data_IF_530658412567
#
_entry.id   IF_530658412567
#
_cell.length_a   1.000
_cell.length_b   1.000
_cell.length_c   1.000
_cell.angle_alpha   90.00
_cell.angle_beta   90.00
_cell.angle_gamma   90.00
#
_symmetry.space_group_name_H-M   'P 1'
#
loop_
_entity.id
_entity.type
_entity.pdbx_description
1 polymer ?
#
# COMPACT_ATOMS: atom_id res chain seq x y z
N UNK A 1 -18.37 -22.70 -3.89
CA UNK A 1 -18.60 -22.40 -2.57
C UNK A 1 -19.12 -21.21 -2.24
N UNK A 2 -20.55 -21.14 -1.28
CA UNK A 2 -21.41 -20.29 -1.22
C UNK A 2 -20.81 -18.59 -0.68
N UNK A 3 -20.18 -17.78 -0.92
CA UNK A 3 -19.56 -16.67 -0.73
C UNK A 3 -20.89 -15.70 0.00
N UNK A 4 -19.93 -15.50 1.58
CA UNK A 4 -20.99 -14.75 2.38
C UNK A 4 -20.42 -13.25 2.76
N UNK A 5 -21.06 -12.23 2.75
CA UNK A 5 -20.54 -10.83 3.42
C UNK A 5 -19.81 -10.94 4.52
N UNK A 6 -18.60 -10.73 4.73
CA UNK A 6 -17.91 -10.71 5.88
C UNK A 6 -17.50 -9.48 6.62
N UNK A 7 -18.12 -8.49 5.90
CA UNK A 7 -18.16 -7.12 6.91
C UNK A 7 -18.96 -6.36 6.66
N UNK A 8 -19.31 -5.55 7.56
CA UNK A 8 -20.28 -4.66 7.76
C UNK A 8 -20.06 -3.08 8.01
N UNK A 9 -20.91 -2.19 7.92
CA UNK A 9 -20.53 -0.79 8.11
C UNK A 9 -21.33 -0.08 9.00
N UNK A 10 -21.00 0.46 10.20
CA UNK A 10 -21.54 1.21 11.03
C UNK A 10 -22.15 2.70 10.49
N UNK A 11 -22.74 3.12 11.66
CA UNK A 11 -23.25 5.01 11.39
C UNK A 11 -22.47 5.88 11.06
N UNK A 12 -21.08 6.01 11.75
CA UNK A 12 -19.93 6.52 11.70
C UNK A 12 -18.83 6.09 10.04
N UNK A 13 -19.18 5.28 9.65
CA UNK A 13 -18.50 4.68 8.62
C UNK A 13 -17.14 3.46 8.77
N UNK A 14 -16.86 3.06 9.78
CA UNK A 14 -16.03 1.95 9.80
C UNK A 14 -16.81 0.51 9.34
N UNK A 15 -15.64 -0.01 9.31
CA UNK A 15 -15.90 -1.46 8.84
C UNK A 15 -15.98 -2.15 10.14
N UNK A 16 -16.66 -3.68 10.01
CA UNK A 16 -16.37 -4.32 11.34
C UNK A 16 -16.29 -5.78 10.73
N UNK A 17 -15.44 -6.17 10.76
CA UNK A 17 -15.15 -7.94 10.22
C UNK A 17 -16.53 -9.09 11.27
N UNK A 18 -16.82 -9.47 10.78
CA UNK A 18 -17.88 -10.83 10.91
C UNK A 18 -16.78 -11.23 12.86
N UNK A 19 -15.85 -11.66 12.36
CA UNK A 19 -15.32 -12.30 14.03
C UNK A 19 -15.46 -11.42 14.88
N UNK A 20 -15.11 -9.74 15.13
CA UNK A 20 -15.43 -9.15 15.95
C UNK A 20 -17.06 -8.83 16.59
N UNK A 21 -17.79 -9.40 15.63
CA UNK A 21 -19.23 -9.71 16.32
C UNK A 21 -20.00 -10.47 16.89
N UNK A 22 -20.75 -9.89 18.15
CA UNK A 22 -21.24 -11.18 18.68
C UNK A 22 -22.31 -11.56 17.14
N UNK A 23 -23.19 -12.28 17.56
CA UNK A 23 -24.19 -13.37 16.97
C UNK A 23 -25.73 -12.63 17.04
N UNK A 24 -26.02 -11.60 16.47
CA UNK A 24 -27.66 -11.43 16.37
C UNK A 24 -27.58 -10.38 15.71
N UNK A 25 -28.54 -9.28 15.78
CA UNK A 25 -28.77 -7.94 15.21
C UNK A 25 -28.22 -6.60 16.35
N UNK A 26 -27.20 -6.04 14.87
CA UNK A 26 -26.11 -4.67 15.81
C UNK A 26 -26.91 -3.88 14.77
N UNK A 27 -25.73 -2.50 15.11
CA UNK A 27 -25.89 -1.42 14.43
C UNK A 27 -25.08 -1.29 13.19
N UNK A 28 -24.79 -2.55 12.35
CA UNK A 28 -24.49 -2.90 11.00
C UNK A 28 -25.39 -2.38 9.87
N UNK A 29 -24.54 -1.85 8.73
CA UNK A 29 -25.35 -2.00 7.71
C UNK A 29 -24.53 -2.72 6.82
N UNK A 30 -25.31 -3.17 5.32
CA UNK A 30 -24.46 -3.62 4.26
C UNK A 30 -23.82 -2.17 3.59
N UNK A 31 -22.86 -2.63 3.27
CA UNK A 31 -22.06 -1.40 2.73
C UNK A 31 -22.20 -1.06 1.31
N UNK A 32 -23.02 -2.12 0.74
CA UNK A 32 -23.40 -1.84 -0.85
C UNK A 32 -24.90 -1.06 -0.60
N UNK A 33 -26.34 -1.95 -0.01
CA UNK A 33 -27.19 -1.31 -0.35
C UNK A 33 -27.54 -0.41 1.25
N UNK A 34 -26.64 -0.39 2.07
CA UNK A 34 -27.74 0.19 3.45
C UNK A 34 -28.81 -0.61 4.38
N UNK A 35 -29.22 -2.15 3.98
CA UNK A 35 -29.90 -2.70 4.30
C UNK A 35 -29.20 -3.32 5.81
N UNK A 36 -29.83 -3.02 7.09
CA UNK A 36 -29.47 -3.78 8.01
C UNK A 36 -28.95 -4.97 8.11
N UNK A 37 -27.81 -5.48 9.09
CA UNK A 37 -27.05 -6.71 9.12
C UNK A 37 -27.32 -7.58 10.45
N UNK A 38 -27.69 -8.77 10.15
CA UNK A 38 -27.70 -9.65 11.46
C UNK A 38 -26.37 -10.27 11.23
N UNK A 39 -25.66 -10.64 12.33
CA UNK A 39 -24.48 -11.49 12.14
C UNK A 39 -24.76 -13.05 13.10
N UNK A 40 -24.61 -13.79 11.92
CA UNK A 40 -24.71 -15.15 11.84
C UNK A 40 -23.29 -15.89 11.74
N UNK A 41 -23.50 -16.43 13.68
CA UNK A 41 -22.36 -17.55 13.97
C UNK A 41 -22.79 -18.67 13.99
N UNK A 42 -22.44 -19.60 13.53
CA UNK A 42 -22.70 -21.03 13.97
C UNK A 42 -21.92 -22.08 13.61
N UNK A 43 -22.24 -23.31 13.84
CA UNK A 43 -21.30 -24.91 13.86
C UNK A 43 -20.71 -25.01 12.10
N UNK A 44 -22.06 -24.58 11.47
CA UNK A 44 -22.10 -25.65 9.91
C UNK A 44 -21.96 -24.43 8.91
N UNK A 45 -22.02 -23.37 8.89
CA UNK A 45 -21.42 -22.22 8.24
C UNK A 45 -20.50 -21.55 8.58
N UNK A 46 -19.55 -20.96 7.62
CA UNK A 46 -18.50 -20.18 7.91
C UNK A 46 -19.53 -18.67 8.53
N UNK A 47 -18.68 -17.65 9.56
CA UNK A 47 -19.33 -16.96 10.22
C UNK A 47 -19.74 -15.32 9.07
N UNK A 48 -21.06 -15.64 9.09
CA UNK A 48 -21.32 -14.15 8.25
C UNK A 48 -22.26 -13.28 8.29
N UNK A 49 -22.46 -11.51 7.83
CA UNK A 49 -23.50 -11.33 7.93
C UNK A 49 -24.57 -11.57 6.78
N UNK A 50 -25.29 -11.83 7.48
CA UNK A 50 -27.02 -11.74 6.43
C UNK A 50 -28.23 -10.13 6.45
N UNK A 51 -28.78 -9.77 5.23
CA UNK A 51 -29.05 -9.31 5.04
C UNK A 51 -30.51 -9.61 5.95
N UNK A 52 -31.14 -8.38 6.79
CA UNK A 52 -32.45 -8.20 7.50
C UNK A 52 -33.52 -7.96 6.33
N UNK A 53 -33.95 -8.46 5.92
CA UNK A 53 -34.14 -8.38 4.30
C UNK A 53 -33.58 -8.70 3.30
N UNK A 54 -33.78 -8.06 1.88
CA UNK A 54 -33.63 -8.58 0.68
C UNK A 54 -31.76 -8.89 0.61
N UNK A 55 -31.00 -9.61 0.08
CA UNK A 55 -29.68 -9.99 -0.24
C UNK A 55 -29.57 -9.07 -1.39
N UNK A 56 -28.52 -7.92 -1.42
CA UNK A 56 -28.55 -7.18 -2.44
C UNK A 56 -27.32 -8.39 -3.34
N UNK A 57 -27.01 -8.41 -4.60
CA UNK A 57 -26.07 -8.94 -5.49
C UNK A 57 -24.91 -8.95 -5.32
N UNK A 58 -24.48 -7.36 -5.32
CA UNK A 58 -22.89 -6.56 -4.69
C UNK A 58 -22.43 -7.92 -3.57
N UNK A 59 -23.39 -7.75 -2.15
CA UNK A 59 -22.71 -8.65 -1.22
C UNK A 59 -22.71 -10.43 -1.54
N UNK A 60 -23.01 -10.64 -2.68
CA UNK A 60 -22.85 -12.10 -3.23
C UNK A 60 -21.40 -12.73 -3.73
N UNK A 61 -20.95 -11.19 -3.93
CA UNK A 61 -19.31 -11.49 -4.59
C UNK A 61 -18.14 -11.43 -3.67
N UNK A 62 -17.34 -12.38 -3.62
CA UNK A 62 -16.02 -12.51 -3.13
C UNK A 62 -15.20 -10.91 -2.86
N UNK A 63 -14.94 -10.64 -2.22
CA UNK A 63 -14.04 -9.79 -1.42
C UNK A 63 -12.62 -10.11 -2.24
N UNK A 64 -12.65 -9.51 -3.60
CA UNK A 64 -10.99 -9.64 -3.99
C UNK A 64 -10.00 -10.09 -3.20
N UNK A 65 -9.01 -11.44 -2.81
CA UNK A 65 -7.55 -11.54 -2.23
C UNK A 65 -6.89 -10.11 -2.47
N UNK A 66 -6.21 -9.23 -1.57
CA UNK A 66 -4.92 -8.70 -1.61
C UNK A 66 -3.65 -9.69 -1.96
N UNK A 67 -3.19 -9.70 -3.29
CA UNK A 67 -1.91 -10.21 -3.84
C UNK A 67 -0.79 -10.17 -2.72
N UNK A 68 0.35 -11.14 -2.51
CA UNK A 68 1.23 -11.34 -1.43
C UNK A 68 0.75 -10.41 -0.21
N UNK A 69 -0.22 -10.53 0.14
CA UNK A 69 -0.82 -10.66 1.67
C UNK A 69 -1.10 -11.66 2.11
N UNK A 70 -2.81 -12.09 0.88
CA UNK A 70 -3.52 -13.58 1.66
C UNK A 70 -2.53 -15.09 0.50
N UNK A 71 -2.06 -14.91 -0.52
CA UNK A 71 -1.22 -15.77 -1.26
C UNK A 71 -0.15 -15.15 -1.91
N UNK A 72 0.99 -15.96 -2.27
CA UNK A 72 2.36 -15.62 -2.83
C UNK A 72 2.68 -15.73 -4.14
N UNK A 73 1.33 -16.83 -4.29
CA UNK A 73 1.26 -17.16 -5.51
C UNK A 73 0.95 -16.02 -6.94
N UNK A 74 0.18 -14.99 -6.54
CA UNK A 74 -0.36 -13.73 -7.05
C UNK A 74 -0.96 -14.12 -8.14
N UNK A 75 -1.68 -15.18 -8.18
CA UNK A 75 -2.81 -15.66 -8.93
C UNK A 75 -2.42 -16.47 -10.12
N UNK A 76 -1.00 -16.40 -10.20
CA UNK A 76 -0.29 -17.63 -11.08
C UNK A 76 -0.84 -18.84 -11.10
N UNK A 77 -1.16 -19.92 -11.88
CA UNK A 77 -1.34 -21.66 -11.98
C UNK A 77 -0.20 -22.27 -11.43
N UNK A 78 -0.29 -23.21 -10.33
CA UNK A 78 0.53 -23.70 -9.65
C UNK A 78 1.69 -24.31 -10.78
N UNK A 79 1.89 -24.63 -12.15
CA UNK A 79 2.47 -25.21 -12.59
C UNK A 79 3.69 -24.13 -13.26
N UNK A 80 2.94 -22.86 -13.34
CA UNK A 80 3.75 -21.78 -13.40
C UNK A 80 4.80 -21.53 -12.25
N UNK A 81 4.14 -21.47 -11.15
CA UNK A 81 4.97 -21.62 -9.61
C UNK A 81 6.07 -22.81 -9.57
N UNK A 82 5.71 -23.94 -10.17
CA UNK A 82 6.37 -24.80 -10.04
C UNK A 82 7.58 -24.78 -10.64
N UNK A 83 7.31 -24.13 -11.97
CA UNK A 83 8.21 -23.82 -13.22
C UNK A 83 9.30 -22.77 -12.30
N UNK A 84 8.84 -22.32 -12.31
CA UNK A 84 9.69 -20.82 -11.21
C UNK A 84 10.24 -21.30 -10.31
N UNK A 85 9.87 -21.97 -9.32
CA UNK A 85 10.48 -22.66 -8.55
C UNK A 85 11.92 -23.53 -8.73
N UNK A 86 11.59 -24.49 -9.99
CA UNK A 86 12.75 -25.75 -10.46
C UNK A 86 13.52 -24.63 -11.10
N UNK A 87 13.62 -23.29 -11.40
CA UNK A 87 14.11 -22.14 -11.62
C UNK A 87 14.99 -21.34 -10.84
N UNK A 88 15.20 -21.33 -9.65
CA UNK A 88 15.66 -21.29 -8.46
C UNK A 88 16.21 -21.51 -7.51
N UNK A 89 17.59 -21.15 -7.36
CA UNK A 89 18.66 -21.70 -7.24
C UNK A 89 19.33 -20.83 -5.89
N UNK A 90 18.76 -20.42 -4.61
CA UNK A 90 18.86 -19.72 -3.25
C UNK A 90 20.73 -19.98 -3.41
N UNK A 91 21.35 -20.83 -3.12
CA UNK A 91 22.87 -20.88 -2.85
C UNK A 91 23.88 -20.62 -4.18
N UNK A 92 23.01 -20.44 -5.41
CA UNK A 92 23.94 -20.13 -6.31
C UNK A 92 24.68 -18.98 -6.23
N UNK A 93 25.94 -18.84 -7.19
CA UNK A 93 26.57 -17.96 -7.02
C UNK A 93 25.79 -16.59 -8.12
N UNK A 94 24.89 -16.64 -8.43
CA UNK A 94 23.75 -15.73 -9.33
C UNK A 94 22.26 -15.57 -8.96
N UNK A 95 22.16 -15.87 -7.51
CA UNK A 95 20.30 -16.31 -7.10
C UNK A 95 19.62 -15.97 -7.65
N UNK A 96 19.55 -14.51 -8.35
CA UNK A 96 18.59 -13.64 -8.98
C UNK A 96 18.43 -14.61 -10.60
N UNK A 97 19.71 -15.20 -11.40
CA UNK A 97 19.18 -15.76 -12.41
C UNK A 97 18.76 -17.22 -12.59
N UNK A 98 17.68 -16.91 -13.60
CA UNK A 98 17.03 -18.28 -13.46
C UNK A 98 18.12 -19.31 -14.51
N UNK A 99 18.00 -20.30 -13.67
CA UNK A 99 19.25 -21.52 -14.21
C UNK A 99 18.47 -22.40 -15.31
N UNK A 100 17.30 -22.49 -15.27
CA UNK A 100 16.82 -23.55 -16.29
C UNK A 100 15.55 -22.97 -17.55
N UNK A 101 16.67 -21.99 -18.06
CA UNK A 101 16.02 -21.55 -19.42
C UNK A 101 15.85 -22.21 -20.66
N UNK A 102 16.54 -22.97 -20.96
CA UNK A 102 16.25 -24.20 -21.83
C UNK A 102 15.19 -24.86 -22.09
N UNK A 103 15.00 -25.73 -20.76
CA UNK A 103 14.26 -26.84 -20.74
C UNK A 103 12.93 -26.49 -19.96
N UNK A 104 13.00 -25.49 -19.35
CA UNK A 104 11.80 -24.75 -18.61
C UNK A 104 10.81 -23.63 -19.30
N UNK A 105 11.53 -22.54 -19.98
CA UNK A 105 10.88 -21.21 -20.47
C UNK A 105 9.78 -21.82 -21.41
N UNK A 106 9.65 -22.83 -22.25
CA UNK A 106 8.32 -23.36 -22.66
C UNK A 106 7.17 -23.57 -21.83
N UNK A 107 7.35 -23.95 -20.48
CA UNK A 107 6.01 -23.52 -19.36
C UNK A 107 5.61 -22.63 -19.47
N UNK A 108 6.39 -21.19 -19.46
CA UNK A 108 5.23 -20.33 -19.42
C UNK A 108 4.95 -19.42 -20.47
N UNK A 109 4.04 -18.73 -19.88
CA UNK A 109 3.11 -18.07 -21.86
C UNK A 109 3.34 -16.99 -21.64
N UNK A 110 3.82 -16.13 -22.81
CA UNK A 110 4.22 -15.06 -23.39
C UNK A 110 4.10 -13.66 -22.22
N UNK A 111 2.76 -13.38 -21.42
CA UNK A 111 2.34 -12.74 -20.69
C UNK A 111 3.13 -13.32 -18.77
N UNK A 112 3.37 -13.95 -18.72
CA UNK A 112 3.68 -14.59 -17.50
C UNK A 112 5.23 -14.06 -17.96
N UNK A 113 6.20 -14.63 -18.79
CA UNK A 113 7.15 -13.95 -19.49
C UNK A 113 7.85 -12.69 -18.83
N UNK A 114 6.98 -12.04 -19.67
CA UNK A 114 7.16 -10.58 -19.89
C UNK A 114 6.85 -9.61 -18.18
N UNK A 115 6.53 -10.44 -17.35
CA UNK A 115 5.84 -10.13 -15.98
C UNK A 115 7.19 -10.90 -15.28
N UNK A 116 7.70 -12.12 -14.94
CA UNK A 116 8.27 -12.66 -14.05
C UNK A 116 10.09 -12.90 -14.23
N UNK A 117 10.03 -12.10 -15.83
CA UNK A 117 11.75 -12.27 -16.41
C UNK A 117 12.31 -10.99 -17.23
N UNK A 118 13.35 -10.34 -16.58
CA UNK A 118 13.97 -9.22 -17.28
C UNK A 118 15.02 -10.12 -18.25
N UNK A 119 15.43 -9.47 -19.53
CA UNK A 119 16.77 -9.74 -19.87
C UNK A 119 18.31 -9.00 -19.34
N UNK A 120 19.16 -9.95 -19.07
CA UNK A 120 20.21 -8.88 -18.65
C UNK A 120 21.12 -8.76 -20.19
N UNK A 121 20.96 -7.38 -20.21
CA UNK A 121 21.58 -6.52 -21.68
C UNK A 121 23.04 -7.10 -21.68
N UNK A 122 23.61 -7.77 -20.89
CA UNK A 122 25.63 -7.54 -20.90
C UNK A 122 25.61 -9.34 -20.80
N UNK A 123 24.94 -10.24 -20.50
CA UNK A 123 24.91 -11.81 -20.18
C UNK A 123 23.88 -12.20 -21.29
N UNK A 124 22.80 -11.78 -21.86
CA UNK A 124 21.78 -12.27 -21.75
C UNK A 124 20.98 -13.41 -21.38
N UNK A 125 21.33 -13.34 -19.66
CA UNK A 125 20.39 -13.73 -18.39
C UNK A 125 19.22 -13.56 -18.25
N UNK A 126 18.23 -14.85 -17.92
CA UNK A 126 17.35 -14.42 -17.38
C UNK A 126 17.34 -13.84 -16.32
N UNK A 127 16.51 -12.66 -16.21
CA UNK A 127 16.96 -12.20 -14.48
C UNK A 127 15.41 -12.83 -13.75
N UNK A 128 15.24 -12.87 -12.40
CA UNK A 128 13.97 -13.04 -11.61
C UNK A 128 13.41 -11.39 -11.37
N UNK A 129 12.10 -10.95 -12.05
CA UNK A 129 11.95 -9.60 -11.44
C UNK A 129 10.91 -9.65 -10.26
N UNK A 130 11.31 -8.15 -9.81
CA UNK A 130 10.47 -8.27 -8.42
C UNK A 130 9.22 -9.11 -8.16
N UNK A 131 8.90 -8.74 -8.98
CA UNK A 131 6.83 -9.97 -9.12
C UNK A 131 7.83 -11.52 -9.07
N UNK A 132 8.09 -11.81 -9.61
CA UNK A 132 9.09 -13.24 -9.53
C UNK A 132 9.73 -13.48 -8.42
N UNK A 133 11.00 -12.50 -7.72
CA UNK A 133 11.29 -12.82 -6.24
C UNK A 133 10.37 -12.79 -5.42
N UNK A 134 9.31 -12.32 -5.06
CA UNK A 134 8.11 -12.14 -4.26
C UNK A 134 7.50 -13.89 -4.11
N UNK A 135 7.34 -14.05 -5.17
CA UNK A 135 6.54 -15.51 -5.25
C UNK A 135 7.60 -16.44 -4.83
N UNK A 136 8.97 -16.41 -5.04
CA UNK A 136 9.91 -17.06 -4.67
C UNK A 136 10.42 -16.44 -3.15
N UNK A 137 9.60 -15.24 -2.49
CA UNK A 137 10.67 -15.47 -1.52
C UNK A 137 11.76 -14.52 -1.12
N UNK A 138 12.11 -14.31 -2.33
CA UNK A 138 13.73 -13.97 -2.35
C UNK A 138 13.84 -12.68 -2.43
N UNK A 139 12.83 -11.73 -2.68
CA UNK A 139 12.86 -10.25 -2.23
C UNK A 139 13.57 -9.80 -1.53
N UNK A 140 14.43 -9.01 -1.27
CA UNK A 140 14.77 -7.81 0.52
C UNK A 140 13.12 -7.20 0.36
N UNK A 141 13.35 -7.14 2.14
CA UNK A 141 12.36 -6.91 2.44
C UNK A 141 11.71 -5.05 1.96
N UNK A 142 12.62 -4.65 1.61
CA UNK A 142 12.97 -3.43 1.14
C UNK A 142 12.29 -3.30 -0.13
N UNK A 143 12.42 -3.82 -1.13
CA UNK A 143 12.20 -4.13 -2.16
C UNK A 143 11.15 -4.41 -2.35
N UNK A 144 10.39 -5.98 -1.22
CA UNK A 144 8.93 -6.10 -1.07
C UNK A 144 7.85 -4.98 -0.54
N UNK A 145 8.65 -4.06 0.22
CA UNK A 145 7.48 -2.92 0.33
C UNK A 145 7.43 -1.84 -0.31
N UNK A 146 8.57 -1.72 -1.54
CA UNK A 146 8.23 -0.97 -2.44
C UNK A 146 7.07 -1.21 -3.60
N UNK A 147 7.14 -2.82 -3.76
CA UNK A 147 6.40 -3.80 -4.58
C UNK A 147 5.40 -3.32 -4.64
N UNK A 148 4.69 -3.93 -2.71
CA UNK A 148 3.73 -3.90 -2.33
C UNK A 148 2.77 -2.60 -2.39
N UNK A 149 3.48 -1.82 -1.93
CA UNK A 149 3.33 -0.15 -2.07
C UNK A 149 2.97 0.26 -3.30
N UNK A 150 3.50 -0.08 -4.61
CA UNK A 150 2.90 -0.45 -5.89
C UNK A 150 2.01 -0.85 -5.98
N UNK A 151 1.54 -1.74 -5.79
CA UNK A 151 0.38 -2.80 -5.97
C UNK A 151 -0.75 -2.46 -5.35
N UNK A 152 -0.95 -2.43 -4.07
CA UNK A 152 -1.91 -1.14 -3.57
C UNK A 152 -2.11 -0.41 -4.09
N UNK A 153 -1.56 1.07 -4.80
CA UNK A 153 -1.79 1.80 -5.21
C UNK A 153 -2.43 1.94 -6.67
N UNK A 154 -2.44 0.62 -7.38
CA UNK A 154 -2.32 0.16 -8.49
C UNK A 154 -4.36 -0.25 -8.46
N UNK A 155 -4.17 -1.30 -7.10
CA UNK A 155 -5.38 -1.36 -6.99
C UNK A 155 -6.52 -0.63 -6.46
N UNK A 156 -6.50 0.68 -6.01
CA UNK A 156 -7.17 1.98 -5.43
C UNK A 156 -7.31 2.62 -6.84
N UNK A 157 -6.61 2.64 -7.76
CA UNK A 157 -6.77 3.42 -8.75
C UNK A 157 -7.67 2.92 -9.67
N UNK A 158 -7.27 1.30 -9.97
CA UNK A 158 -8.56 0.56 -10.75
C UNK A 158 -9.82 0.03 -10.97
N UNK A 159 -10.17 0.48 -8.71
CA UNK A 159 -11.22 0.47 -8.82
C UNK A 159 -11.83 2.05 -8.87
N UNK A 160 -11.12 3.21 -8.64
CA UNK A 160 -11.69 4.45 -8.97
C UNK A 160 -12.07 4.20 -9.83
N UNK A 161 -11.53 3.84 -11.21
CA UNK A 161 -11.70 4.20 -12.30
C UNK A 161 -13.49 2.99 -13.28
N UNK A 162 -13.32 2.53 -12.13
CA UNK A 162 -13.85 1.28 -13.01
C UNK A 162 -15.27 2.22 -12.06
N UNK A 163 -15.36 2.37 -10.72
CA UNK A 163 -16.62 2.99 -10.31
C UNK A 163 -16.80 4.76 -11.31
N UNK A 164 -15.89 5.13 -11.77
CA UNK A 164 -15.80 6.53 -12.85
C UNK A 164 -16.67 6.05 -14.15
N UNK A 165 -16.44 4.66 -14.67
CA UNK A 165 -17.34 4.38 -15.80
C UNK A 165 -18.46 3.59 -15.30
N UNK A 166 -19.13 3.57 -14.23
CA UNK A 166 -20.07 3.16 -13.60
C UNK A 166 -20.55 1.83 -13.52
N UNK A 167 -19.18 0.65 -14.02
CA UNK A 167 -19.08 -0.60 -13.39
C UNK A 167 -18.85 -1.27 -12.49
N UNK A 168 -18.84 -0.47 -11.25
CA UNK A 168 -18.29 -0.90 -10.01
C UNK A 168 -19.04 0.10 -8.78
N UNK A 169 -19.80 -0.83 -7.22
CA UNK A 169 -19.97 -0.04 -6.56
C UNK A 169 -19.30 0.36 -5.76
N UNK A 170 -19.33 1.87 -5.63
CA UNK A 170 -18.47 2.58 -4.74
C UNK A 170 -17.37 2.15 -3.19
N UNK A 171 -18.99 0.93 -2.74
CA UNK A 171 -18.15 0.34 -1.73
C UNK A 171 -17.10 -0.61 -2.07
N UNK A 172 -16.83 -1.16 -2.63
CA UNK A 172 -15.68 -1.45 -3.10
C UNK A 172 -14.25 -1.18 -2.69
N UNK A 173 -14.27 0.12 -3.01
CA UNK A 173 -13.53 1.28 -2.98
C UNK A 173 -12.86 1.53 -1.61
N UNK A 174 -14.04 1.90 -0.59
CA UNK A 174 -14.41 1.96 0.72
C UNK A 174 -13.63 0.62 1.80
N UNK A 175 -13.88 -0.59 1.15
CA UNK A 175 -13.21 -1.94 1.66
C UNK A 175 -12.16 -2.03 1.37
N UNK A 176 -11.94 -1.83 0.09
CA UNK A 176 -10.69 -2.13 -0.23
C UNK A 176 -9.26 -0.71 0.47
N UNK A 177 -9.44 0.48 0.54
CA UNK A 177 -9.47 1.45 1.00
C UNK A 177 -9.16 1.03 2.78
N UNK A 178 -10.14 0.38 3.54
CA UNK A 178 -10.07 -0.24 4.85
C UNK A 178 -9.00 -0.99 5.19
N UNK A 179 -9.27 -2.01 4.71
CA UNK A 179 -8.06 -3.20 4.65
C UNK A 179 -6.55 -2.75 4.16
N UNK A 180 -6.36 -1.81 3.19
CA UNK A 180 -5.08 -1.18 2.76
C UNK A 180 -4.36 -0.14 3.91
N UNK A 181 -5.55 0.43 4.27
CA UNK A 181 -5.40 1.41 5.56
C UNK A 181 -4.77 0.60 7.27
N UNK A 182 -5.86 -0.55 7.19
CA UNK A 182 -4.65 -1.26 8.67
C UNK A 182 -3.71 -1.61 8.41
N UNK A 183 -3.18 -2.37 7.36
CA UNK A 183 -1.93 -2.86 6.89
C UNK A 183 -0.47 -1.26 6.66
N UNK A 184 -1.08 -0.65 6.20
CA UNK A 184 -0.09 0.42 5.91
C UNK A 184 0.02 1.25 7.31
N UNK A 185 -0.76 1.81 7.76
CA UNK A 185 -0.86 2.27 9.20
C UNK A 185 -0.04 1.80 10.29
N UNK A 186 -0.05 0.21 10.47
CA UNK A 186 0.19 -0.15 11.43
C UNK A 186 1.78 -0.75 11.39
N UNK A 187 2.56 -0.45 12.98
CA UNK A 187 3.85 -0.82 12.75
C UNK A 187 4.78 -2.44 12.78
N UNK A 188 5.73 -2.31 12.08
CA UNK A 188 6.21 -3.76 11.70
C UNK A 188 7.33 -4.03 13.46
N UNK A 189 7.27 -4.89 13.94
CA UNK A 189 8.10 -5.21 15.11
C UNK A 189 8.63 -6.67 14.89
N UNK A 190 10.12 -6.92 15.22
CA UNK A 190 10.90 -7.96 15.89
C UNK A 190 10.79 -8.44 17.50
N UNK A 191 10.01 -9.01 17.77
CA UNK A 191 10.47 -9.42 19.25
C UNK A 191 11.52 -10.59 19.55
N UNK A 192 11.71 -10.76 20.61
CA UNK A 192 12.60 -11.86 21.02
C UNK A 192 12.32 -12.32 22.72
N UNK A 193 12.25 -13.76 22.81
CA UNK A 193 11.49 -14.52 23.95
C UNK A 193 13.07 -14.84 23.93
N UNK A 194 13.24 -15.13 25.26
CA UNK A 194 13.98 -16.10 25.82
C UNK A 194 13.08 -16.98 27.05
N UNK A 195 12.92 -18.40 26.96
CA UNK A 195 12.25 -18.88 27.87
C UNK A 195 13.27 -19.75 28.95
N UNK A 196 12.23 -20.25 30.00
CA UNK A 196 13.22 -20.64 31.01
C UNK A 196 14.20 -22.10 30.97
N UNK A 197 13.81 -22.87 29.54
CA UNK A 197 14.94 -23.68 29.04
C UNK A 197 15.87 -22.93 28.52
N UNK A 198 15.86 -21.74 28.31
CA UNK A 198 17.30 -21.19 27.38
C UNK A 198 16.90 -21.23 26.28
N UNK A 199 15.79 -21.68 25.41
CA UNK A 199 15.39 -21.71 24.07
C UNK A 199 14.85 -20.29 23.47
N UNK A 200 15.07 -19.90 22.24
CA UNK A 200 15.07 -18.01 21.69
C UNK A 200 14.07 -18.21 21.16
N UNK A 201 12.91 -17.54 21.03
CA UNK A 201 12.01 -17.38 20.17
C UNK A 201 11.93 -16.19 19.56
N UNK A 202 11.52 -15.80 18.44
CA UNK A 202 11.27 -14.55 17.68
C UNK A 202 9.85 -14.53 17.17
N UNK A 203 9.08 -13.20 16.90
CA UNK A 203 7.89 -12.49 16.91
C UNK A 203 7.90 -11.61 16.20
N UNK A 204 7.96 -11.71 14.93
CA UNK A 204 7.28 -10.74 13.77
C UNK A 204 6.04 -10.45 13.79
N UNK A 205 5.38 -8.92 14.04
CA UNK A 205 4.25 -8.78 13.99
C UNK A 205 3.42 -7.30 13.22
N UNK A 206 2.75 -6.94 13.42
CA UNK A 206 2.50 -5.59 13.67
C UNK A 206 1.25 -4.84 14.37
N UNK A 207 1.33 -4.20 14.54
CA UNK A 207 0.67 -3.45 15.95
C UNK A 207 0.66 -2.31 15.58
N UNK A 208 -0.81 -1.32 16.25
CA UNK A 208 -1.01 0.05 15.95
C UNK A 208 -1.05 0.99 17.41
N UNK A 209 -0.46 -0.34 18.45
CA UNK A 209 -0.44 -0.16 19.57
C UNK A 209 0.95 0.48 19.84
N UNK A 210 1.61 0.67 20.89
CA UNK A 210 3.18 1.09 21.64
C UNK A 210 3.51 -0.47 21.48
N UNK A 211 4.59 -0.83 20.91
CA UNK A 211 5.41 -1.70 21.00
C UNK A 211 5.79 -2.17 22.39
N UNK A 212 6.22 -1.78 23.42
CA UNK A 212 6.34 -1.89 24.66
C UNK A 212 4.90 -2.58 25.18
N UNK A 213 3.80 -2.29 24.99
CA UNK A 213 2.32 -2.72 25.57
C UNK A 213 2.18 -4.18 24.58
N UNK A 214 2.30 -3.94 23.39
CA UNK A 214 1.86 -5.03 22.38
C UNK A 214 3.02 -6.41 23.11
N UNK A 215 4.54 -6.22 23.18
CA UNK A 215 4.84 -6.85 24.14
C UNK A 215 4.18 -8.17 25.55
N UNK A 216 4.24 -7.48 26.06
CA UNK A 216 3.52 -7.53 27.13
C UNK A 216 2.37 -8.40 26.98
N UNK A 217 1.35 -7.92 26.30
CA UNK A 217 -0.08 -8.93 25.72
C UNK A 217 0.71 -10.54 24.94
N UNK A 218 1.93 -10.03 24.16
CA UNK A 218 2.30 -11.82 23.40
C UNK A 218 3.35 -12.49 24.46
N UNK A 219 3.74 -11.74 25.31
CA UNK A 219 4.47 -12.46 26.50
C UNK A 219 3.32 -13.87 27.08
N UNK A 220 2.07 -13.37 27.42
CA UNK A 220 0.96 -13.59 28.19
C UNK A 220 1.04 -15.13 26.82
N UNK A 221 0.36 -14.70 25.80
CA UNK A 221 0.38 -15.71 24.42
C UNK A 221 1.44 -16.25 24.56
N UNK A 222 2.27 -16.35 24.38
CA UNK A 222 3.54 -17.17 24.31
C UNK A 222 3.66 -18.08 25.40
N UNK A 223 3.51 -17.63 26.75
CA UNK A 223 3.69 -18.88 27.88
C UNK A 223 2.56 -19.56 27.84
N UNK A 224 1.58 -19.48 27.55
CA UNK A 224 0.30 -19.52 27.29
C UNK A 224 0.48 -21.28 26.03
N UNK A 225 0.73 -20.91 25.21
CA UNK A 225 0.59 -21.63 24.00
C UNK A 225 2.10 -22.80 24.45
N UNK A 226 2.90 -22.45 25.28
CA UNK A 226 4.33 -22.83 25.39
C UNK A 226 4.50 -23.77 26.66
N UNK A 227 3.35 -23.37 27.36
CA UNK A 227 3.66 -24.27 29.00
C UNK A 227 4.90 -23.55 29.57
N UNK A 228 5.34 -22.33 28.84
CA UNK A 228 7.11 -22.12 29.70
C UNK A 228 7.01 -20.68 30.09
N UNK A 229 7.93 -20.20 31.38
CA UNK A 229 7.76 -19.11 31.56
C UNK A 229 8.77 -18.59 30.14
N UNK A 230 8.58 -16.76 30.63
CA UNK A 230 9.66 -16.39 29.62
C UNK A 230 10.43 -15.08 30.26
N UNK A 231 11.22 -15.55 30.69
CA UNK A 231 12.71 -15.03 31.41
C UNK A 231 13.16 -13.71 30.92
N UNK A 232 13.07 -13.51 30.08
CA UNK A 232 13.39 -12.40 29.22
C UNK A 232 12.75 -11.90 27.80
N UNK A 233 12.24 -10.62 27.95
CA UNK A 233 11.51 -10.35 26.19
C UNK A 233 11.90 -8.84 25.95
N UNK A 234 12.20 -9.07 25.03
CA UNK A 234 13.13 -7.45 24.13
C UNK A 234 12.29 -6.88 22.92
N UNK A 235 12.46 -5.90 22.65
CA UNK A 235 12.22 -5.31 21.61
C UNK A 235 13.14 -5.19 20.50
N UNK A 236 13.38 -6.19 19.65
CA UNK A 236 14.86 -5.90 18.82
C UNK A 236 14.65 -4.74 17.80
N UNK A 237 13.47 -4.57 17.05
CA UNK A 237 13.63 -3.97 15.77
C UNK A 237 11.74 -3.30 15.48
N UNK A 238 11.76 -1.99 15.49
CA UNK A 238 10.48 -1.26 15.43
C UNK A 238 10.46 -0.87 14.20
N UNK A 239 9.56 -1.00 13.05
CA UNK A 239 9.31 0.60 11.52
C UNK A 239 7.65 0.43 11.51
N UNK A 240 7.69 1.99 11.86
CA UNK A 240 6.35 2.46 11.28
C UNK A 240 5.98 2.40 10.39
N UNK A 241 5.14 2.53 10.22
CA UNK A 241 4.19 2.35 8.63
C UNK A 241 4.43 1.74 7.50
N UNK A 242 4.96 -0.02 8.40
CA UNK A 242 5.47 -1.15 7.97
C UNK A 242 4.32 -2.21 7.74
N UNK A 243 3.32 -2.47 8.33
CA UNK A 243 2.78 -3.51 8.87
C UNK A 243 2.43 -4.26 7.44
N UNK A 244 2.20 -3.76 6.52
CA UNK A 244 2.37 -4.81 4.98
C UNK A 244 3.31 -5.64 4.33
N UNK A 245 4.19 -5.71 5.51
CA UNK A 245 5.62 -6.21 5.29
C UNK A 245 5.23 -7.74 5.76
N UNK A 246 4.86 -7.78 7.14
CA UNK A 246 4.69 -8.99 7.78
C UNK A 246 4.29 -10.49 7.47
N UNK A 247 3.75 -10.54 6.66
CA UNK A 247 3.04 -12.02 5.75
C UNK A 247 3.99 -12.07 4.75
N UNK A 248 5.26 -11.43 4.49
CA UNK A 248 5.91 -11.44 3.50
C UNK A 248 7.52 -12.44 4.03
N UNK A 249 7.85 -11.56 5.54
CA UNK A 249 8.43 -11.91 6.31
C UNK A 249 8.42 -13.11 6.55
N UNK A 250 6.98 -14.17 7.11
CA UNK A 250 6.75 -15.43 7.00
C UNK A 250 6.61 -16.34 5.89
N UNK A 251 6.55 -15.64 4.86
CA UNK A 251 6.70 -16.38 3.58
C UNK A 251 8.36 -16.80 3.08
N UNK A 252 9.16 -15.72 3.11
CA UNK A 252 10.48 -15.67 3.21
C UNK A 252 11.45 -16.85 4.08
N UNK A 253 11.13 -16.61 5.24
CA UNK A 253 11.24 -17.51 6.53
C UNK A 253 10.78 -18.89 6.91
N UNK A 254 10.48 -19.49 6.22
CA UNK A 254 8.60 -20.49 6.05
C UNK A 254 9.33 -21.67 6.77
N UNK A 255 10.89 -21.71 6.16
CA UNK A 255 11.57 -22.96 6.97
C UNK A 255 11.97 -22.79 8.60
N UNK A 256 11.86 -21.32 9.09
CA UNK A 256 12.07 -21.08 10.81
C UNK A 256 10.63 -20.79 11.21
N UNK A 257 9.76 -21.07 10.50
CA UNK A 257 8.57 -21.15 11.43
C UNK A 257 8.00 -21.53 13.03
N UNK A 258 8.15 -21.35 13.72
CA UNK A 258 7.95 -21.89 15.02
C UNK A 258 6.66 -23.12 15.15
N UNK A 259 6.26 -24.21 15.71
CA UNK A 259 4.97 -25.03 15.62
C UNK A 259 4.75 -24.26 17.51
N UNK A 260 3.78 -23.17 17.38
CA UNK A 260 3.68 -22.79 18.55
C UNK A 260 1.65 -22.67 18.69
N UNK A 261 1.41 -23.94 19.00
CA UNK A 261 -0.05 -24.39 19.22
C UNK A 261 -0.49 -23.52 17.75
N UNK A 262 -1.69 -22.82 17.74
CA UNK A 262 -2.59 -21.90 16.32
C UNK A 262 -1.62 -21.21 16.15
N UNK A 263 -0.98 -20.53 16.57
CA UNK A 263 0.12 -19.27 16.11
C UNK A 263 1.20 -19.28 15.12
N UNK A 264 0.80 -18.91 14.33
CA UNK A 264 1.62 -18.53 12.45
C UNK A 264 2.81 -17.46 12.73
N UNK A 265 2.91 -16.76 13.92
CA UNK A 265 3.66 -15.66 13.83
C UNK A 265 4.80 -15.69 14.30
N UNK A 266 5.36 -16.81 14.94
CA UNK A 266 6.74 -17.13 15.93
C UNK A 266 7.81 -18.13 14.73
N UNK A 267 8.77 -17.77 14.82
CA UNK A 267 10.00 -17.89 14.55
C UNK A 267 11.25 -18.59 15.17
N UNK A 268 12.01 -19.56 14.91
CA UNK A 268 13.04 -20.16 15.55
C UNK A 268 14.02 -20.27 14.52
N UNK A 269 15.02 -18.59 14.81
CA UNK A 269 16.01 -17.89 13.89
C UNK A 269 17.47 -18.47 14.77
N UNK A 270 18.20 -18.86 13.50
CA UNK A 270 19.64 -18.89 14.19
C UNK A 270 20.73 -17.73 14.08
N UNK A 271 21.46 -17.73 13.88
CA UNK A 271 22.43 -16.07 14.65
C UNK A 271 22.40 -15.64 13.11
N UNK A 272 22.87 -16.17 11.88
CA UNK A 272 22.95 -15.98 10.69
C UNK A 272 21.65 -15.42 10.33
N UNK A 273 20.56 -15.93 10.52
CA UNK A 273 18.94 -15.77 10.33
C UNK A 273 18.24 -14.36 10.69
N UNK A 274 18.80 -14.57 11.84
CA UNK A 274 18.26 -13.38 13.07
C UNK A 274 19.49 -11.98 12.27
N UNK A 275 20.96 -12.02 12.32
CA UNK A 275 21.64 -10.75 11.53
C UNK A 275 21.06 -10.44 10.42
N UNK A 276 20.52 -11.16 9.55
CA UNK A 276 19.86 -10.90 8.28
C UNK A 276 19.20 -10.47 8.58
N UNK A 277 17.52 -10.63 9.16
CA UNK A 277 16.81 -10.04 9.23
C UNK A 277 16.65 -8.69 10.07
N UNK A 278 17.34 -8.82 11.32
CA UNK A 278 17.57 -7.72 11.89
C UNK A 278 18.51 -6.32 10.96
N UNK A 279 18.99 -6.89 9.92
CA UNK A 279 19.60 -5.92 8.80
C UNK A 279 18.63 -5.67 7.77
N UNK A 280 18.08 -6.42 7.63
CA UNK A 280 16.94 -5.72 6.84
C UNK A 280 15.42 -4.54 7.13
N UNK A 281 15.58 -4.89 8.43
CA UNK A 281 14.65 -4.16 9.14
C UNK A 281 15.26 -2.48 9.36
N UNK A 282 16.82 -2.92 9.30
CA UNK A 282 17.07 -1.40 10.01
C UNK A 282 17.51 -0.72 7.87
N UNK A 283 17.42 -1.62 7.25
CA UNK A 283 17.51 -1.30 5.88
C UNK A 283 15.92 -0.28 5.79
N UNK A 284 15.19 -1.39 6.00
CA UNK A 284 13.71 -0.72 5.90
C UNK A 284 13.41 0.53 6.60
N UNK A 285 14.17 0.98 7.86
CA UNK A 285 14.05 2.18 8.62
C UNK A 285 15.08 2.95 7.96
N UNK A 286 15.61 2.74 7.51
CA UNK A 286 16.44 4.16 7.07
C UNK A 286 15.98 4.73 5.27
N UNK A 287 15.41 3.72 4.92
CA UNK A 287 14.84 3.92 3.50
C UNK A 287 13.36 4.13 3.32
N UNK A 288 12.71 4.32 4.46
CA UNK A 288 11.36 4.68 4.81
C UNK A 288 10.89 5.86 3.83
N UNK A 289 10.34 5.61 2.75
CA UNK A 289 9.73 6.90 1.87
C UNK A 289 8.76 7.22 2.75
N UNK A 290 8.19 8.33 2.49
CA UNK A 290 6.85 9.06 3.18
C UNK A 290 5.98 8.48 2.23
N UNK A 291 4.75 8.56 2.79
CA UNK A 291 3.37 8.39 1.78
C UNK A 291 3.05 9.49 0.70
N UNK A 292 2.62 9.21 -0.21
CA UNK A 292 2.63 9.71 -1.88
C UNK A 292 0.86 10.10 -1.62
N UNK A 293 0.63 10.67 -2.88
CA UNK A 293 -0.80 11.68 -2.51
C UNK A 293 -1.82 10.91 -2.11
N UNK A 294 -1.62 9.21 -3.22
CA UNK A 294 -2.67 8.22 -3.01
C UNK A 294 -2.26 7.84 -1.52
N UNK A 295 -1.49 6.94 -1.52
CA UNK A 295 -1.47 6.63 -0.06
C UNK A 295 -2.02 7.28 0.78
N UNK A 296 -1.84 8.37 1.24
CA UNK A 296 -2.23 9.83 2.53
C UNK A 296 -3.63 9.84 1.99
N UNK A 297 -4.23 9.81 0.81
CA UNK A 297 -5.98 9.42 0.98
C UNK A 297 -6.30 8.32 1.69
N UNK A 298 -5.50 6.84 1.33
CA UNK A 298 -6.18 5.65 2.54
C UNK A 298 -5.43 6.11 3.66
N UNK A 299 -4.54 6.30 3.97
CA UNK A 299 -4.12 5.83 5.60
C UNK A 299 -4.44 7.05 6.25
N UNK A 300 -4.86 8.14 6.07
CA UNK A 300 -5.29 9.44 6.89
C UNK A 300 -6.99 8.89 7.02
N UNK A 301 -7.68 7.95 6.16
CA UNK A 301 -9.30 7.78 6.40
C UNK A 301 -9.94 8.44 5.51
N UNK A 302 -9.56 9.83 4.77
CA UNK A 302 -10.28 10.48 4.18
C UNK A 302 -10.94 9.99 3.21
N UNK A 303 -10.72 8.47 2.51
CA UNK A 303 -11.55 7.93 1.59
C UNK A 303 -13.07 8.33 2.35
N UNK A 304 -13.25 7.72 3.96
CA UNK A 304 -14.10 8.14 4.19
C UNK A 304 -15.51 9.03 4.68
N UNK A 305 -14.88 10.39 3.94
CA UNK A 305 -15.32 11.40 4.37
C UNK A 305 -15.32 12.18 3.06
N UNK A 306 -14.93 11.82 2.12
CA UNK A 306 -14.34 12.64 0.68
C UNK A 306 -15.55 12.88 0.00
N UNK A 307 -16.73 12.61 0.03
CA UNK A 307 -17.96 12.79 -0.68
C UNK A 307 -18.41 14.05 0.08
N UNK A 308 -18.47 14.07 1.18
CA UNK A 308 -19.07 15.33 2.16
C UNK A 308 -18.32 16.56 2.10
N UNK A 309 -16.72 15.95 1.48
CA UNK A 309 -16.18 17.41 1.73
C UNK A 309 -15.93 18.33 0.78
N UNK A 310 -15.62 17.43 -0.79
CA UNK A 310 -16.42 17.27 -1.53
C UNK A 310 -17.99 18.10 -1.62
N UNK A 311 -18.81 17.38 -1.41
CA UNK A 311 -20.00 18.65 -1.18
C UNK A 311 -20.01 19.69 -0.41
N UNK A 312 -19.50 19.58 0.67
CA UNK A 312 -19.32 20.73 1.54
C UNK A 312 -18.43 22.15 0.40
N UNK A 313 -17.39 21.51 -0.07
CA UNK A 313 -16.87 22.72 -0.95
C UNK A 313 -16.86 23.09 -2.29
N UNK A 314 -17.90 22.31 -2.82
CA UNK A 314 -18.85 22.64 -3.87
C UNK A 314 -19.69 23.76 -3.45
N UNK A 315 -20.56 23.60 -2.39
CA UNK A 315 -21.73 24.43 -1.36
C UNK A 315 -21.02 25.83 -1.44
N UNK A 316 -19.97 26.04 -0.48
CA UNK A 316 -18.86 26.93 -0.44
C UNK A 316 -18.67 27.75 -1.51
N UNK A 317 -18.29 26.92 -2.63
CA UNK A 317 -17.77 27.98 -4.15
C UNK A 317 -19.42 28.48 -4.37
N UNK A 318 -20.14 27.81 -4.26
CA UNK A 318 -21.57 28.54 -4.87
C UNK A 318 -22.03 29.44 -4.28
N UNK A 319 -21.50 29.55 -2.72
CA UNK A 319 -22.05 30.75 -1.65
C UNK A 319 -21.34 31.87 -1.77
N UNK A 320 -19.91 31.64 -2.22
CA UNK A 320 -19.03 32.79 -2.71
C UNK A 320 -18.97 33.65 -3.75
N UNK A 321 -20.12 32.66 -4.79
CA UNK A 321 -20.33 33.39 -6.62
C UNK A 321 -21.16 33.97 -6.46
N UNK A 322 -22.41 33.24 -5.69
CA UNK A 322 -23.49 34.20 -4.98
C UNK A 322 -23.52 35.61 -4.20
N UNK A 323 -22.37 35.22 -3.90
CA UNK A 323 -22.06 37.31 -2.87
C UNK A 323 -20.79 37.35 -3.55
N UNK A 324 -21.02 37.34 -4.65
CA UNK A 324 -19.76 37.94 -5.51
C UNK A 324 -18.24 37.88 -5.08
N UNK A 325 -18.32 37.33 -4.47
CA UNK A 325 -16.65 36.60 -3.56
C UNK A 325 -15.74 36.39 -4.95
N UNK A 326 -14.82 36.96 -4.54
CA UNK A 326 -13.31 37.17 -5.56
C UNK A 326 -12.85 35.58 -5.78
N UNK A 327 -12.70 35.12 -6.84
CA UNK A 327 -12.25 33.96 -7.27
C UNK A 327 -10.54 34.28 -7.98
N UNK A 328 -9.97 33.20 -7.37
CA UNK A 328 -8.53 33.18 -8.27
C UNK A 328 -7.22 34.25 -7.17
N UNK A 329 -6.47 34.61 -8.09
CA UNK A 329 -5.24 35.35 -7.89
C UNK A 329 -6.22 36.66 -8.24
N UNK A 330 -5.85 37.72 -7.26
CA UNK A 330 -5.89 38.71 -7.49
C UNK A 330 -5.21 39.26 -9.38
N UNK A 331 -6.13 40.11 -9.45
CA UNK A 331 -5.86 40.76 -10.88
C UNK A 331 -4.28 41.62 -10.76
N UNK A 332 -3.30 40.69 -11.28
CA UNK A 332 -1.80 41.07 -11.26
C UNK A 332 -2.46 42.79 -10.94
N UNK A 333 -1.72 43.69 -10.08
CA UNK A 333 -1.59 44.88 -10.06
C UNK A 333 -1.90 45.54 -12.12
N UNK A 334 -2.78 45.89 -11.98
CA UNK A 334 -2.27 47.07 -13.12
C UNK A 334 -1.56 48.74 -13.01
N UNK A 335 -0.32 48.00 -12.87
CA UNK A 335 1.07 48.62 -12.53
C UNK A 335 0.44 49.47 -14.02
N UNK A 336 0.80 50.83 -14.21
CA UNK A 336 0.84 51.33 -15.65
C UNK A 336 1.87 50.52 -16.87
N UNK A 337 1.42 51.33 -17.77
CA UNK A 337 2.56 50.44 -19.05
C UNK A 337 3.98 50.83 -18.41
N UNK A 338 4.21 52.35 -18.01
CA UNK A 338 5.51 52.83 -17.73
C UNK A 338 5.80 51.93 -16.36
N UNK A 339 5.50 52.01 -15.23
CA UNK A 339 5.36 51.59 -14.44
C UNK A 339 5.62 49.91 -14.36
N UNK A 340 5.21 48.98 -15.64
CA UNK A 340 5.28 47.87 -16.19
C UNK A 340 6.88 47.75 -16.70
N UNK A 341 7.15 48.55 -17.53
CA UNK A 341 8.44 49.01 -18.19
C UNK A 341 9.75 49.12 -17.07
N UNK A 342 9.42 49.74 -16.18
CA UNK A 342 10.51 50.31 -15.49
C UNK A 342 10.78 48.99 -14.52
N UNK A 343 9.75 48.30 -14.25
CA UNK A 343 10.02 47.37 -13.07
C UNK A 343 10.92 45.79 -14.15
N UNK A 344 10.76 46.02 -15.24
CA UNK A 344 11.71 45.11 -16.09
C UNK A 344 12.65 45.96 -17.08
N UNK A 345 13.05 46.56 -16.83
CA UNK A 345 14.53 47.94 -17.53
C UNK A 345 15.48 46.84 -17.93
N UNK A 346 15.60 45.53 -17.21
CA UNK A 346 16.51 44.91 -17.83
C UNK A 346 16.08 44.46 -19.46
N UNK A 347 14.68 43.78 -19.75
CA UNK A 347 14.26 42.86 -20.80
C UNK A 347 14.35 44.03 -21.63
N UNK A 348 13.65 45.63 -21.49
CA UNK A 348 13.94 46.31 -22.09
C UNK A 348 14.95 46.73 -22.94
N UNK A 349 15.85 47.03 -22.00
CA UNK A 349 17.71 47.22 -22.45
C UNK A 349 17.97 46.26 -23.47
N UNK A 350 17.55 45.07 -23.01
CA UNK A 350 18.12 44.30 -23.90
C UNK A 350 17.52 43.60 -24.86
N UNK A 351 16.33 43.79 -24.98
CA UNK A 351 15.05 44.20 -26.68
C UNK A 351 15.81 45.32 -27.39
N UNK A 352 16.00 46.42 -26.68
CA UNK A 352 16.48 47.77 -27.71
C UNK A 352 17.83 47.34 -28.36
N UNK A 353 18.24 46.98 -27.16
CA UNK A 353 19.85 46.11 -28.15
C UNK A 353 19.89 44.91 -29.46
N UNK A 354 18.95 44.68 -29.45
CA UNK A 354 18.01 43.76 -31.12
C UNK A 354 18.34 42.48 -30.60
N UNK A 355 18.17 42.32 -29.69
CA UNK A 355 18.00 40.54 -28.90
C UNK A 355 16.78 40.37 -29.24
N UNK A 356 16.57 38.76 -29.51
CA UNK A 356 15.39 38.36 -29.97
C UNK A 356 15.04 37.86 -28.22
N UNK A 357 13.73 37.65 -28.82
CA UNK A 357 12.65 37.32 -27.37
C UNK A 357 13.38 36.34 -26.55
N UNK A 358 14.27 35.18 -27.30
CA UNK A 358 14.60 33.87 -26.53
C UNK A 358 15.77 34.38 -25.76
N UNK A 359 17.32 34.79 -27.04
CA UNK A 359 18.27 35.46 -25.99
C UNK A 359 17.69 36.68 -24.73
N UNK A 360 16.78 37.59 -24.96
CA UNK A 360 16.85 38.40 -23.53
C UNK A 360 16.33 37.19 -22.93
N UNK A 361 15.07 36.11 -22.64
CA UNK A 361 14.82 35.68 -21.63
C UNK A 361 16.13 34.61 -20.80
N UNK A 362 17.05 34.31 -21.92
CA UNK A 362 18.45 33.40 -21.67
C UNK A 362 19.18 34.47 -20.39
N UNK A 363 19.42 35.76 -21.30
CA UNK A 363 20.29 36.71 -20.90
C UNK A 363 19.61 37.74 -19.23
N UNK A 364 18.52 37.53 -19.16
CA UNK A 364 17.80 38.02 -17.93
C UNK A 364 17.30 37.19 -16.87
N UNK A 365 17.16 35.84 -17.44
CA UNK A 365 17.04 34.68 -16.54
C UNK A 365 15.15 34.78 -16.08
N UNK A 366 14.71 35.75 -16.88
CA UNK A 366 12.96 35.58 -17.06
C UNK A 366 12.18 35.00 -18.01
N UNK A 367 11.46 34.92 -17.89
CA UNK A 367 9.95 33.32 -18.59
C UNK A 367 10.00 34.23 -19.88
N UNK A 368 10.19 33.62 -20.80
CA UNK A 368 9.52 34.14 -22.33
C UNK A 368 8.62 34.88 -22.02
N UNK A 369 7.33 34.73 -21.46
CA UNK A 369 6.13 34.97 -21.76
C UNK A 369 5.88 36.33 -20.50
N UNK A 370 7.15 36.93 -19.84
CA UNK A 370 7.19 37.72 -19.61
C UNK A 370 7.70 38.90 -20.49
N UNK A 371 9.31 38.61 -21.32
CA UNK A 371 9.62 39.68 -22.45
C UNK A 371 8.78 39.10 -23.38
N UNK A 372 7.72 38.62 -24.15
CA UNK A 372 7.13 38.82 -24.82
C UNK A 372 5.53 39.86 -23.79
N UNK A 373 5.32 40.00 -23.12
CA UNK A 373 4.57 40.96 -22.69
C UNK A 373 5.30 42.41 -22.53
N UNK A 374 6.29 42.27 -21.94
CA UNK A 374 7.40 43.70 -21.82
C UNK A 374 7.53 44.01 -23.29
N UNK A 375 7.88 43.28 -24.79
CA UNK A 375 7.52 43.82 -25.76
C UNK A 375 6.63 44.42 -26.61
N UNK A 376 5.47 43.87 -26.59
CA UNK A 376 4.18 44.13 -26.52
C UNK A 376 4.16 45.54 -25.96
N UNK A 377 4.65 45.38 -24.26
CA UNK A 377 4.56 47.13 -23.95
C UNK A 377 5.02 47.77 -24.72
N UNK A 378 5.95 47.79 -24.95
CA UNK A 378 6.89 49.05 -25.80
C UNK A 378 6.81 49.47 -26.66
N UNK A 379 5.60 48.45 -27.37
CA UNK A 379 5.39 48.82 -28.78
C UNK A 379 3.86 49.49 -28.91
N UNK A 380 3.38 49.35 -27.70
CA UNK A 380 2.03 50.42 -27.70
C UNK A 380 2.44 51.84 -27.12
#
# INVERSE_FOLDING_TARGET
MSVYLSLGKDTQGNFHHIDSQKSGKGDLACPFCQCPLIAVKGKTKAAHFRHDGETCNESMNEIPQIPAWHHFHLNYPLEIIDALNDGYQADSKSPNVFQHWKSGLHRFPRSAKEELFSRDDWTDNLIFTDTARTILGSLPLLGFSQWMRNTLQMRVHTLREAIEQGTQHRAWLEIEAHRQQAILKASLYLFEYQLEDNSVIHKVGRTSREPEERLKETVLDLEKATGKAVIKSTVLRKVANCGHVEKYVFHRYNNQLANIGSHTEYLVLDDKSLKRLKAEFTKLTNNLEPFNKAERFVVTGRWKYEEKRLAASKRGIELTQRESGKFGRPKGTTVGTDDFLAKHSDIVTSLERGRSINQTAEFTGKGRSTVKRVKAAMNK
#
